data_IF_726336424917
#
_entry.id   IF_726336424917
#
_cell.length_a   1.000
_cell.length_b   1.000
_cell.length_c   1.000
_cell.angle_alpha   90.00
_cell.angle_beta   90.00
_cell.angle_gamma   90.00
#
_symmetry.space_group_name_H-M   'P 1'
#
loop_
_entity.id
_entity.type
_entity.pdbx_description
1 polymer ?
#
# COMPACT_ATOMS: atom_id res chain seq x y z
N UNK A 1 11.51 25.77 -34.73
CA UNK A 1 11.78 27.20 -33.48
C UNK A 1 10.36 26.82 -33.30
N UNK A 2 9.09 26.56 -32.80
CA UNK A 2 9.84 25.23 -31.41
C UNK A 2 7.83 24.84 -31.54
N UNK A 3 8.03 23.60 -31.50
CA UNK A 3 8.63 22.81 -29.70
C UNK A 3 8.04 23.64 -29.04
N UNK A 4 6.19 23.00 -28.70
CA UNK A 4 5.97 23.29 -27.71
C UNK A 4 5.62 21.78 -26.77
N UNK A 5 6.20 21.10 -25.88
CA UNK A 5 5.90 19.90 -25.23
C UNK A 5 4.35 20.50 -23.83
N UNK A 6 3.42 19.71 -24.42
CA UNK A 6 1.99 19.58 -23.53
C UNK A 6 2.03 18.24 -22.68
N UNK A 7 3.33 18.43 -21.82
CA UNK A 7 2.52 17.42 -20.76
C UNK A 7 1.21 16.91 -19.63
N UNK A 8 0.26 17.60 -20.24
CA UNK A 8 -0.59 18.15 -19.52
C UNK A 8 -1.80 16.78 -19.23
N UNK A 9 -1.43 15.15 -19.22
CA UNK A 9 -1.90 14.28 -18.82
C UNK A 9 -2.02 14.52 -17.81
N UNK A 10 -3.06 14.99 -17.25
CA UNK A 10 -3.29 14.96 -15.21
C UNK A 10 -4.08 13.62 -15.52
N UNK A 11 -3.15 12.85 -14.62
CA UNK A 11 -3.26 11.34 -13.72
C UNK A 11 -4.97 11.66 -12.96
N UNK A 12 -5.93 11.47 -13.34
CA UNK A 12 -7.61 11.44 -12.67
C UNK A 12 -7.22 10.76 -11.45
N UNK A 13 -7.81 11.34 -10.56
CA UNK A 13 -7.91 11.39 -9.03
C UNK A 13 -7.94 9.73 -8.87
N UNK A 14 -6.89 9.00 -7.76
CA UNK A 14 -7.34 8.23 -7.23
C UNK A 14 -8.33 8.06 -6.40
N UNK A 15 -9.34 7.64 -6.83
CA UNK A 15 -10.59 7.41 -5.59
C UNK A 15 -9.49 6.65 -4.33
N UNK A 16 -9.90 6.59 -3.17
CA UNK A 16 -9.68 5.33 -2.40
C UNK A 16 -10.36 4.66 -2.23
N UNK A 17 -9.58 3.79 -3.12
CA UNK A 17 -10.37 1.98 -3.17
C UNK A 17 -9.21 1.71 -1.94
N UNK A 18 -10.33 0.80 -0.67
CA UNK A 18 -9.38 0.69 0.66
C UNK A 18 -10.58 -0.84 0.63
N UNK A 19 -9.45 -1.90 0.66
CA UNK A 19 -9.88 -3.07 1.39
C UNK A 19 -9.99 -3.69 2.37
N UNK A 20 -11.42 -3.43 2.73
CA UNK A 20 -11.73 -3.16 4.51
C UNK A 20 -12.13 -4.79 4.81
N UNK A 21 -11.68 -4.71 5.86
CA UNK A 21 -11.21 -6.39 6.41
C UNK A 21 -11.51 -6.47 8.11
N UNK A 22 -12.15 -7.39 8.20
CA UNK A 22 -12.40 -7.53 9.78
C UNK A 22 -11.73 -7.03 10.99
N UNK A 23 -11.91 -5.98 12.05
CA UNK A 23 -11.44 -5.85 13.09
C UNK A 23 -10.83 -7.41 13.97
N UNK A 24 -9.62 -7.25 14.18
CA UNK A 24 -9.16 -8.53 15.12
C UNK A 24 -8.93 -8.57 16.06
N UNK A 25 -9.10 -9.46 17.62
CA UNK A 25 -9.29 -8.72 19.00
C UNK A 25 -8.03 -8.96 19.59
N UNK A 26 -7.45 -9.02 19.41
CA UNK A 26 -5.85 -8.98 19.64
C UNK A 26 -4.36 -8.36 18.23
N UNK A 27 -4.89 -7.14 18.11
CA UNK A 27 -4.38 -6.53 16.85
C UNK A 27 -2.85 -6.74 17.40
N UNK A 28 -2.10 -8.09 16.59
CA UNK A 28 -0.15 -7.71 16.41
C UNK A 28 0.02 -6.94 15.26
N UNK A 29 1.37 -6.11 15.70
CA UNK A 29 1.67 -5.78 14.58
C UNK A 29 3.01 -6.28 14.10
N UNK A 30 3.21 -6.54 12.79
CA UNK A 30 4.00 -7.50 12.19
C UNK A 30 5.45 -6.50 12.11
N UNK A 31 6.84 -6.94 12.61
CA UNK A 31 7.92 -6.41 12.69
C UNK A 31 8.60 -6.56 11.56
N UNK A 32 8.20 -7.44 10.52
CA UNK A 32 8.90 -7.29 8.89
C UNK A 32 8.14 -7.35 7.68
N UNK A 33 8.68 -6.48 7.15
CA UNK A 33 7.93 -5.88 5.64
C UNK A 33 8.96 -6.69 4.52
N UNK A 34 8.26 -7.83 4.00
CA UNK A 34 8.87 -8.30 2.91
C UNK A 34 8.22 -7.78 1.84
N UNK A 35 9.02 -7.22 1.16
CA UNK A 35 9.00 -6.63 -0.78
C UNK A 35 9.44 -7.65 -1.46
N UNK A 36 8.00 -8.46 -2.13
CA UNK A 36 8.06 -9.16 -2.92
C UNK A 36 8.17 -8.87 -4.94
N UNK A 37 9.74 -8.60 -5.29
CA UNK A 37 9.20 -8.44 -7.11
C UNK A 37 9.22 -9.50 -7.88
N UNK A 38 9.04 -10.73 -7.44
CA UNK A 38 9.23 -12.35 -7.98
C UNK A 38 7.82 -12.50 -8.66
N UNK A 39 6.69 -11.24 -8.45
CA UNK A 39 5.66 -11.90 -8.63
C UNK A 39 5.29 -13.38 -7.74
N UNK A 40 3.46 -13.54 -7.94
CA UNK A 40 3.06 -14.49 -8.03
C UNK A 40 1.64 -15.63 -7.77
N UNK A 41 0.93 -15.97 -7.64
CA UNK A 41 -0.75 -16.37 -7.64
C UNK A 41 -0.51 -15.89 -6.45
N UNK A 42 -2.00 -14.94 -6.22
CA UNK A 42 -2.19 -14.70 -5.24
C UNK A 42 -3.65 -15.93 -4.92
N UNK A 43 -4.13 -16.28 -4.01
CA UNK A 43 -4.99 -16.89 -3.71
C UNK A 43 -6.20 -16.08 -2.70
N UNK A 44 -7.63 -16.08 -3.62
CA UNK A 44 -8.44 -15.38 -2.34
C UNK A 44 -8.67 -15.51 -1.18
N UNK A 45 -8.85 -14.69 -0.01
CA UNK A 45 -8.88 -15.54 1.51
C UNK A 45 -8.67 -14.18 2.03
N UNK A 46 -8.85 -14.92 3.63
CA UNK A 46 -8.23 -13.90 4.68
C UNK A 46 -6.71 -13.62 4.29
N UNK A 47 -6.23 -12.35 4.65
CA UNK A 47 -4.53 -12.36 4.35
C UNK A 47 -3.51 -13.41 5.57
N UNK A 48 -2.86 -14.08 4.46
CA UNK A 48 -1.71 -15.04 5.06
C UNK A 48 -0.91 -14.49 3.80
N UNK A 49 0.20 -13.73 4.41
CA UNK A 49 1.66 -13.86 3.54
C UNK A 49 2.74 -14.74 3.40
N UNK A 50 2.54 -16.03 4.50
CA UNK A 50 2.80 -16.70 4.13
C UNK A 50 2.26 -18.01 2.80
N UNK A 51 1.28 -17.76 2.60
CA UNK A 51 0.57 -18.71 1.76
C UNK A 51 -0.14 -17.93 0.27
N UNK A 52 0.46 -16.43 0.37
CA UNK A 52 -0.47 -15.86 -0.70
C UNK A 52 -1.89 -15.96 -0.68
N UNK A 53 -2.60 -15.95 0.71
CA UNK A 53 -3.65 -15.62 0.32
C UNK A 53 -3.91 -13.94 0.75
N UNK A 54 -5.03 -13.36 -0.24
CA UNK A 54 -5.47 -11.79 -0.37
C UNK A 54 -6.58 -11.60 -0.38
N UNK A 55 -6.89 -10.88 0.87
CA UNK A 55 -8.18 -10.23 0.94
C UNK A 55 -8.86 -9.28 -0.24
N UNK A 56 -7.27 -8.73 -0.61
CA UNK A 56 -7.43 -7.88 -1.74
C UNK A 56 -8.37 -8.88 -2.99
N UNK A 57 -7.72 -9.92 -3.37
CA UNK A 57 -8.28 -10.72 -4.33
C UNK A 57 -10.06 -11.15 -3.87
N UNK A 58 -10.35 -11.93 -2.73
CA UNK A 58 -11.43 -12.09 -2.54
C UNK A 58 -12.22 -10.75 -3.04
N UNK A 59 -11.90 -9.27 -2.30
CA UNK A 59 -12.77 -8.41 -2.12
C UNK A 59 -12.78 -8.04 -3.86
N UNK A 60 -12.09 -8.27 -4.75
CA UNK A 60 -12.52 -8.14 -6.00
C UNK A 60 -13.34 -9.40 -6.82
N UNK A 61 -13.74 -10.45 -5.87
CA UNK A 61 -14.73 -11.22 -6.25
C UNK A 61 -13.79 -12.38 -7.02
N UNK A 62 -12.44 -12.33 -7.02
CA UNK A 62 -11.86 -13.35 -7.50
C UNK A 62 -11.49 -14.45 -6.84
N UNK A 63 -11.40 -16.10 -7.44
CA UNK A 63 -10.83 -17.33 -6.71
C UNK A 63 -8.97 -16.61 -6.56
N UNK A 64 -8.64 -16.71 -7.91
CA UNK A 64 -6.86 -16.29 -7.63
C UNK A 64 -6.54 -14.98 -8.83
N UNK A 65 -5.20 -14.41 -8.44
CA UNK A 65 -5.00 -13.29 -9.48
C UNK A 65 -3.71 -13.38 -9.49
N UNK A 66 -2.98 -13.55 -10.64
CA UNK A 66 -1.36 -13.43 -10.88
C UNK A 66 -1.25 -12.01 -10.79
N UNK A 67 -0.06 -11.56 -9.78
CA UNK A 67 0.97 -10.93 -9.80
C UNK A 67 1.55 -10.93 -10.62
N UNK A 68 2.01 -10.13 -11.87
CA UNK A 68 3.59 -10.65 -13.04
C UNK A 68 4.62 -9.61 -12.24
N UNK A 69 5.55 -10.53 -12.20
CA UNK A 69 7.03 -9.87 -11.64
C UNK A 69 6.95 -8.52 -11.37
N UNK A 70 7.68 -7.88 -10.97
CA UNK A 70 8.61 -6.61 -11.33
C UNK A 70 9.19 -6.57 -12.34
N UNK A 71 8.97 -5.37 -13.10
CA UNK A 71 9.92 -5.10 -14.57
C UNK A 71 11.13 -4.65 -14.40
N UNK A 72 11.06 -4.21 -13.58
CA UNK A 72 12.44 -2.97 -14.08
C UNK A 72 13.76 -3.51 -13.27
N UNK A 73 14.60 -2.80 -13.66
CA UNK A 73 16.24 -2.95 -13.62
C UNK A 73 16.52 -3.20 -12.08
N UNK A 74 17.27 -4.34 -11.94
CA UNK A 74 17.77 -4.64 -10.67
C UNK A 74 18.78 -3.14 -9.24
N UNK A 75 18.92 -2.19 -10.54
CA UNK A 75 19.17 -1.42 -9.77
C UNK A 75 17.86 -0.61 -9.47
N UNK A 76 17.03 0.27 -10.15
CA UNK A 76 15.76 0.19 -9.45
C UNK A 76 14.91 -0.26 -8.62
N UNK A 77 15.29 -2.19 -8.41
CA UNK A 77 14.53 -2.28 -7.41
C UNK A 77 15.51 -2.15 -6.28
N UNK A 78 16.88 -2.30 -5.86
CA UNK A 78 17.77 -1.74 -4.78
C UNK A 78 17.20 -0.25 -4.84
N UNK A 79 16.94 0.76 -5.60
CA UNK A 79 16.73 2.01 -4.79
C UNK A 79 15.26 2.36 -4.49
N UNK A 80 14.50 1.14 -4.67
CA UNK A 80 13.00 1.05 -4.05
C UNK A 80 13.12 0.53 -2.54
N UNK A 81 14.03 -0.49 -2.45
CA UNK A 81 13.98 -1.54 -1.03
C UNK A 81 14.36 -0.46 0.05
N UNK A 82 16.21 0.55 -0.46
CA UNK A 82 17.00 1.56 0.04
C UNK A 82 15.76 2.72 0.55
N UNK A 83 14.70 2.69 0.08
CA UNK A 83 13.88 3.95 -0.15
C UNK A 83 13.14 3.81 0.69
N UNK A 84 12.43 2.77 0.80
CA UNK A 84 11.47 1.85 1.99
C UNK A 84 11.98 1.69 3.37
N UNK A 85 13.39 1.57 3.28
CA UNK A 85 14.24 1.33 4.49
C UNK A 85 14.44 2.41 4.89
N UNK A 86 14.82 3.85 4.28
CA UNK A 86 14.66 4.96 4.74
C UNK A 86 13.48 5.20 5.11
N UNK A 87 12.03 4.90 5.16
CA UNK A 87 11.26 5.50 5.60
C UNK A 87 10.79 5.10 6.69
N UNK A 88 11.16 3.94 7.14
CA UNK A 88 10.82 2.68 8.15
C UNK A 88 12.01 2.81 9.24
N UNK A 89 13.00 3.48 8.91
CA UNK A 89 14.17 3.70 9.55
C UNK A 89 13.98 3.82 11.26
N UNK A 90 12.72 5.05 11.22
CA UNK A 90 12.86 5.34 12.91
C UNK A 90 11.93 4.65 13.77
N UNK A 91 11.44 3.26 13.15
CA UNK A 91 10.71 2.00 14.00
C UNK A 91 11.14 0.90 13.96
N UNK A 92 11.05 0.06 14.96
CA UNK A 92 11.02 -1.56 14.95
C UNK A 92 10.54 -2.36 13.93
N UNK A 93 10.94 -2.05 12.38
CA UNK A 93 10.93 -3.07 11.42
C UNK A 93 11.54 -3.32 10.49
N UNK A 94 11.59 -4.51 10.17
CA UNK A 94 13.10 -5.08 9.07
C UNK A 94 12.02 -5.07 7.96
N UNK A 95 12.72 -4.14 7.21
CA UNK A 95 12.79 -4.17 5.69
C UNK A 95 13.33 -5.25 4.58
N UNK A 96 12.60 -6.66 3.86
CA UNK A 96 13.60 -7.37 3.66
C UNK A 96 13.31 -7.57 2.33
N UNK A 97 13.95 -8.04 1.08
CA UNK A 97 13.50 -8.32 -0.15
C UNK A 97 13.67 -9.78 -0.28
N UNK A 98 13.90 -10.64 0.98
CA UNK A 98 13.86 -12.21 0.73
C UNK A 98 13.39 -12.75 1.44
N UNK A 99 12.36 -13.64 1.19
CA UNK A 99 11.28 -14.18 1.91
C UNK A 99 11.26 -14.65 3.57
N UNK A 100 10.94 -14.23 4.30
CA UNK A 100 11.21 -15.23 5.52
C UNK A 100 10.92 -16.32 5.20
N UNK A 101 11.17 -17.10 6.49
CA UNK A 101 10.95 -18.24 6.54
C UNK A 101 9.90 -18.72 7.46
N UNK A 102 9.48 -17.71 8.38
CA UNK A 102 8.46 -17.38 9.59
C UNK A 102 7.62 -16.94 9.23
N UNK A 103 6.43 -17.21 9.93
CA UNK A 103 5.04 -15.99 9.88
C UNK A 103 4.89 -14.33 10.33
N UNK A 104 3.88 -14.23 10.74
CA UNK A 104 3.63 -12.91 10.99
C UNK A 104 4.94 -11.56 10.56
N UNK A 105 4.61 -11.73 8.90
CA UNK A 105 5.44 -10.42 8.34
C UNK A 105 4.24 -9.72 7.23
N UNK A 106 4.33 -8.40 7.12
CA UNK A 106 3.61 -7.85 5.95
C UNK A 106 4.28 -8.08 4.26
N UNK A 107 3.36 -8.47 3.59
CA UNK A 107 3.58 -8.62 2.32
C UNK A 107 3.84 -7.97 1.18
N UNK A 108 4.30 -6.71 0.63
CA UNK A 108 4.15 -6.04 -0.52
C UNK A 108 4.01 -6.64 -1.69
N UNK A 109 3.45 -7.26 -2.74
CA UNK A 109 3.26 -7.21 -3.95
C UNK A 109 3.89 -6.50 -4.81
N UNK A 110 4.84 -6.25 -5.09
CA UNK A 110 5.64 -5.12 -5.88
C UNK A 110 5.73 -5.28 -7.65
N UNK A 111 5.21 -4.96 -8.95
CA UNK A 111 4.88 -6.00 -9.66
C UNK A 111 3.48 -5.93 -10.40
N UNK A 112 3.32 -6.27 -11.61
CA UNK A 112 1.98 -6.58 -12.03
C UNK A 112 0.93 -4.94 -12.29
N UNK A 113 -0.06 -5.09 -12.34
CA UNK A 113 -0.84 -4.40 -13.31
C UNK A 113 -2.42 -4.18 -12.60
N UNK A 114 -3.06 -2.93 -12.29
CA UNK A 114 -4.70 -3.56 -11.70
C UNK A 114 -5.24 -3.89 -12.24
N UNK A 115 -5.38 -4.43 -13.69
CA UNK A 115 -6.26 -5.01 -14.12
C UNK A 115 -6.04 -6.72 -14.28
N UNK A 116 -4.95 -6.98 -12.77
CA UNK A 116 -5.45 -8.18 -12.80
C UNK A 116 -6.68 -8.78 -11.74
N UNK A 117 -6.99 -7.86 -11.27
CA UNK A 117 -8.33 -7.94 -10.51
C UNK A 117 -9.45 -7.82 -11.94
N UNK A 118 -9.33 -7.50 -12.30
CA UNK A 118 -10.65 -7.34 -13.51
C UNK A 118 -11.30 -8.48 -13.89
N UNK A 119 -10.66 -9.62 -13.60
CA UNK A 119 -11.84 -11.07 -13.47
C UNK A 119 -11.70 -11.52 -14.83
N UNK A 120 -10.51 -10.92 -15.56
CA UNK A 120 -10.35 -11.67 -16.84
C UNK A 120 -10.34 -13.19 -17.40
N UNK A 121 -11.08 -13.68 -17.05
CA UNK A 121 -11.81 -15.15 -17.09
C UNK A 121 -13.02 -15.24 -16.53
N UNK A 122 -13.57 -14.81 -15.80
CA UNK A 122 -14.87 -14.99 -14.57
C UNK A 122 -16.35 -15.28 -15.71
N UNK A 123 -17.06 -15.65 -15.33
CA UNK A 123 -18.14 -15.30 -16.75
C UNK A 123 -19.02 -14.50 -16.08
N UNK A 124 -19.80 -14.01 -17.38
CA UNK A 124 -20.30 -12.83 -17.40
C UNK A 124 -21.41 -12.61 -16.54
N UNK A 125 -21.66 -11.85 -14.92
CA UNK A 125 -22.34 -11.77 -14.09
C UNK A 125 -21.91 -11.99 -13.08
N UNK A 126 -20.70 -11.73 -13.00
CA UNK A 126 -19.81 -11.71 -11.60
C UNK A 126 -19.99 -9.73 -11.37
N UNK A 127 -20.44 -9.76 -10.16
CA UNK A 127 -20.62 -7.99 -9.70
C UNK A 127 -19.11 -7.68 -9.73
N UNK A 128 -18.09 -7.10 -10.64
CA UNK A 128 -17.16 -7.16 -9.98
C UNK A 128 -17.37 -5.41 -9.79
N UNK A 129 -17.46 -5.07 -8.52
CA UNK A 129 -18.07 -4.08 -7.84
C UNK A 129 -17.05 -2.66 -7.56
N UNK A 130 -16.00 -2.93 -7.94
CA UNK A 130 -14.60 -2.10 -7.45
C UNK A 130 -14.04 -1.74 -8.88
N UNK A 131 -13.92 -0.21 -9.24
CA UNK A 131 -13.21 0.28 -10.28
C UNK A 131 -11.70 0.27 -9.42
N UNK A 132 -10.59 -0.69 -9.73
CA UNK A 132 -9.59 -1.03 -9.77
C UNK A 132 -8.45 -0.30 -10.37
N UNK A 133 -8.63 0.16 -11.92
CA UNK A 133 -8.17 0.41 -13.16
C UNK A 133 -7.33 1.50 -13.27
N UNK A 134 -7.43 2.36 -12.26
CA UNK A 134 -7.14 3.91 -11.86
C UNK A 134 -5.81 3.21 -10.20
N UNK A 135 -5.94 2.31 -9.50
CA UNK A 135 -5.14 2.19 -7.91
C UNK A 135 -3.38 1.71 -8.46
N UNK A 136 -2.89 2.52 -8.05
CA UNK A 136 -1.44 2.36 -7.76
C UNK A 136 -0.58 1.41 -6.59
N UNK A 137 -1.86 1.36 -5.66
CA UNK A 137 -1.41 0.32 -4.79
C UNK A 137 -2.72 -0.39 -3.94
N UNK A 138 -3.17 -0.90 -2.87
CA UNK A 138 -4.07 -1.43 -2.90
C UNK A 138 -3.46 -2.29 -1.06
N UNK A 139 -3.87 -1.68 -0.05
CA UNK A 139 -3.56 -2.82 1.28
C UNK A 139 -4.88 -3.07 2.00
N UNK A 140 -5.13 -4.17 2.45
CA UNK A 140 -6.10 -4.67 4.02
C UNK A 140 -5.94 -3.59 4.61
N UNK A 141 -6.97 -2.84 5.19
CA UNK A 141 -7.06 -1.75 6.16
C UNK A 141 -8.89 -2.14 7.16
N UNK A 142 -8.49 -1.51 8.33
CA UNK A 142 -9.27 -1.70 9.49
C UNK A 142 -9.24 -0.18 10.47
N UNK A 143 -8.34 0.54 10.03
CA UNK A 143 -7.49 1.07 11.05
C UNK A 143 -7.16 1.05 12.22
N UNK A 144 -6.84 -0.37 12.51
CA UNK A 144 -5.70 -1.45 12.96
C UNK A 144 -4.37 -1.80 12.25
N UNK A 145 -3.19 -2.55 13.01
CA UNK A 145 -2.14 -3.54 12.32
C UNK A 145 -2.89 -4.52 11.60
N UNK A 146 -2.70 -4.86 10.21
CA UNK A 146 -3.11 -6.02 9.73
C UNK A 146 -2.22 -6.94 9.60
N UNK A 147 -2.77 -8.11 10.63
CA UNK A 147 -1.30 -9.40 10.60
C UNK A 147 -1.80 -9.85 9.53
N UNK A 148 -0.20 -10.82 9.10
CA UNK A 148 0.02 -11.10 7.51
C UNK A 148 -0.36 -10.25 6.65
N UNK A 149 -0.88 -9.26 6.37
CA UNK A 149 -1.35 -8.43 5.14
C UNK A 149 -0.61 -8.61 4.16
N UNK A 150 -1.54 -8.86 3.12
CA UNK A 150 -1.00 -8.54 1.69
C UNK A 150 -1.12 -7.92 0.86
N UNK A 151 -0.33 -6.68 0.52
CA UNK A 151 -0.31 -5.26 0.25
C UNK A 151 -0.13 -5.72 -1.45
N UNK A 152 -0.22 -4.77 -2.52
CA UNK A 152 -0.32 -4.74 -3.76
C UNK A 152 0.51 -3.75 -4.40
N UNK A 153 1.55 -3.69 -4.77
CA UNK A 153 1.61 -1.58 -5.49
C UNK A 153 1.77 -2.43 -7.12
N UNK A 154 1.17 -1.70 -7.73
CA UNK A 154 0.97 -1.98 -9.37
C UNK A 154 2.34 -1.34 -10.09
N UNK A 155 3.25 -1.75 -9.95
CA UNK A 155 4.57 -1.33 -10.33
C UNK A 155 4.84 -0.58 -12.16
N UNK A 156 3.81 -1.32 -12.91
CA UNK A 156 3.72 -0.98 -14.25
C UNK A 156 2.65 0.36 -14.42
N UNK A 157 1.71 0.73 -13.33
CA UNK A 157 1.08 1.68 -13.46
C UNK A 157 1.83 2.73 -13.33
N UNK A 158 2.99 2.58 -12.43
CA UNK A 158 4.10 3.69 -11.97
C UNK A 158 5.16 3.69 -12.80
N UNK A 159 5.09 2.63 -13.99
CA UNK A 159 6.47 2.93 -15.15
C UNK A 159 7.75 2.31 -14.37
N UNK A 160 7.36 1.77 -13.52
CA UNK A 160 8.74 1.03 -12.65
C UNK A 160 9.79 2.38 -11.98
N UNK A 161 9.32 3.51 -11.83
CA UNK A 161 9.68 4.79 -11.37
C UNK A 161 9.76 3.97 -9.65
N UNK A 162 11.63 3.97 -9.70
CA UNK A 162 11.43 3.89 -8.30
C UNK A 162 11.52 5.00 -7.00
N UNK A 163 11.00 6.33 -7.00
CA UNK A 163 10.60 7.07 -6.16
C UNK A 163 9.17 6.94 -5.90
N UNK A 164 8.38 6.89 -7.30
CA UNK A 164 6.78 6.78 -6.82
C UNK A 164 6.31 4.95 -6.48
N UNK A 165 7.01 4.18 -7.09
CA UNK A 165 7.32 2.91 -6.38
C UNK A 165 7.43 3.07 -4.89
N UNK A 166 8.07 3.69 -4.47
CA UNK A 166 8.68 3.74 -2.70
C UNK A 166 7.65 4.76 -2.27
N UNK A 167 7.36 5.41 -2.77
CA UNK A 167 5.86 6.22 -2.00
C UNK A 167 4.88 5.66 -1.80
N UNK A 168 4.25 4.87 -3.01
CA UNK A 168 3.15 3.83 -2.63
C UNK A 168 3.46 2.83 -1.37
N UNK A 169 4.50 2.32 -2.14
CA UNK A 169 5.21 1.07 -0.68
C UNK A 169 4.94 1.51 0.77
N UNK A 170 5.27 2.52 0.85
CA UNK A 170 5.39 2.73 2.01
C UNK A 170 3.73 3.67 2.62
N UNK A 171 3.33 3.87 1.63
CA UNK A 171 1.71 4.34 2.09
C UNK A 171 0.94 3.17 2.14
N UNK A 172 0.72 2.24 0.93
CA UNK A 172 0.05 1.18 1.40
C UNK A 172 0.49 0.28 2.85
N UNK A 173 1.92 0.25 3.39
CA UNK A 173 1.98 -0.33 4.50
C UNK A 173 1.93 0.37 5.37
N UNK A 174 1.88 1.34 5.62
CA UNK A 174 0.88 2.74 6.52
C UNK A 174 -0.02 2.30 6.39
N UNK A 175 -1.19 1.74 5.43
CA UNK A 175 -2.54 1.42 5.50
C UNK A 175 -2.65 -0.04 6.53
N UNK A 176 -1.65 -0.84 5.86
CA UNK A 176 -1.35 -2.37 6.75
C UNK A 176 -1.03 -2.03 8.56
N UNK A 177 -0.55 -1.28 8.75
CA UNK A 177 -0.50 -0.55 10.12
C UNK A 177 -1.71 0.38 10.68
N UNK A 178 -2.82 0.69 10.01
CA UNK A 178 -3.68 0.87 10.43
C UNK A 178 -3.39 2.55 10.12
N UNK A 179 -2.79 3.24 9.69
CA UNK A 179 -2.67 4.82 9.29
C UNK A 179 -3.99 4.88 8.72
N UNK A 180 -4.52 5.87 8.09
CA UNK A 180 -5.19 6.35 7.54
C UNK A 180 -4.57 7.55 6.24
N UNK A 181 -5.66 7.82 5.50
CA UNK A 181 -4.99 9.60 4.77
C UNK A 181 -5.04 10.49 5.37
N UNK A 182 -4.17 11.12 5.03
CA UNK A 182 -3.73 12.57 5.73
C UNK A 182 -4.00 13.71 5.00
N UNK A 183 -4.34 15.31 5.17
CA UNK A 183 -4.73 16.35 4.42
C UNK A 183 -3.35 17.02 4.45
N UNK A 184 -2.30 16.82 3.79
CA UNK A 184 -1.17 17.58 4.40
C UNK A 184 0.36 16.98 3.32
N UNK A 185 0.15 18.13 2.34
CA UNK A 185 1.26 17.49 1.38
C UNK A 185 2.45 17.32 1.48
N UNK A 186 3.38 17.39 2.62
CA UNK A 186 4.49 16.73 3.18
C UNK A 186 4.35 15.40 3.71
N UNK A 187 3.43 14.91 4.07
CA UNK A 187 2.92 13.51 4.71
C UNK A 187 2.51 12.55 3.86
N UNK A 188 3.27 10.96 4.28
CA UNK A 188 3.59 9.95 3.36
C UNK A 188 2.28 9.52 2.95
N UNK A 189 1.30 9.57 3.53
CA UNK A 189 -0.31 9.37 3.95
C UNK A 189 -1.55 10.18 3.25
N UNK A 190 -0.43 11.27 2.18
CA UNK A 190 -1.10 12.13 1.24
C UNK A 190 -1.30 11.98 -0.14
N UNK A 191 -2.85 12.14 -0.75
CA UNK A 191 -2.92 12.75 -1.72
C UNK A 191 -2.68 14.01 -2.62
N UNK A 192 -2.89 14.61 -1.78
CA UNK A 192 -2.66 16.02 -1.97
C UNK A 192 -1.35 16.36 -2.91
N UNK A 193 -0.98 17.20 -3.84
CA UNK A 193 -0.21 17.36 -4.79
C UNK A 193 -0.48 18.64 -5.42
N UNK A 194 0.60 19.62 -6.40
CA UNK A 194 2.24 18.69 -6.12
C UNK A 194 2.73 19.13 -4.75
N UNK A 195 4.20 17.95 -4.15
CA UNK A 195 4.35 17.68 -3.15
C UNK A 195 6.29 17.49 -3.52
N UNK A 196 6.86 18.09 -2.08
CA UNK A 196 8.28 17.38 -2.19
C UNK A 196 8.33 16.23 -1.76
N UNK A 197 9.46 16.02 -1.08
CA UNK A 197 9.90 15.03 -0.24
C UNK A 197 9.06 14.71 1.02
N UNK A 198 7.77 13.55 0.72
CA UNK A 198 7.08 13.47 1.94
C UNK A 198 7.82 12.60 2.68
N UNK A 199 7.06 12.70 3.94
CA UNK A 199 7.50 11.03 5.26
C UNK A 199 6.40 11.33 6.45
N UNK A 200 6.16 10.14 7.13
CA UNK A 200 5.60 9.52 7.95
C UNK A 200 5.74 11.32 8.74
N UNK A 201 4.73 12.25 9.31
CA UNK A 201 4.98 13.48 10.28
C UNK A 201 4.78 12.86 11.52
N UNK A 202 5.27 13.86 12.60
CA UNK A 202 5.41 14.03 14.17
C UNK A 202 3.87 15.10 14.06
N UNK A 203 3.03 15.01 13.57
CA UNK A 203 2.11 15.83 13.80
C UNK A 203 0.47 15.59 13.52
N UNK A 204 -0.49 16.02 14.35
CA UNK A 204 -1.84 16.03 14.11
C UNK A 204 -2.46 16.37 12.83
N UNK A 205 -2.38 15.82 12.30
CA UNK A 205 -2.79 15.87 10.79
C UNK A 205 -4.60 15.51 10.52
N UNK A 206 -5.24 16.69 9.74
CA UNK A 206 -6.35 16.24 9.53
C UNK A 206 -6.80 14.96 8.79
N UNK A 207 -7.40 14.03 8.76
CA UNK A 207 -7.68 13.08 7.81
C UNK A 207 -8.36 12.97 6.43
N UNK A 208 -7.92 12.78 5.53
CA UNK A 208 -8.90 12.89 4.36
C UNK A 208 -8.08 12.60 2.97
N UNK A 209 -8.71 12.81 1.85
CA UNK A 209 -8.07 13.08 0.88
C UNK A 209 -8.19 13.94 -0.11
N UNK A 210 -9.28 14.44 -0.02
CA UNK A 210 -9.70 15.88 -0.42
C UNK A 210 -9.96 16.80 -0.18
N UNK A 211 -11.01 16.16 0.57
CA UNK A 211 -11.77 16.93 1.99
C UNK A 211 -11.43 16.35 3.29
N UNK A 212 -11.29 17.07 4.47
CA UNK A 212 -11.33 16.81 5.25
C UNK A 212 -12.62 15.64 6.10
N UNK A 213 -12.21 14.85 7.06
CA UNK A 213 -13.11 13.91 7.38
C UNK A 213 -12.80 13.17 8.93
N UNK A 214 -13.16 12.33 9.28
CA UNK A 214 -13.02 11.53 10.38
C UNK A 214 -12.20 10.79 10.01
N UNK A 215 -11.34 10.21 11.14
CA UNK A 215 -10.67 9.25 10.59
C UNK A 215 -10.65 7.83 10.84
N UNK A 216 -10.84 6.67 10.21
CA UNK A 216 -11.09 5.51 9.95
C UNK A 216 -9.55 5.49 11.15
N UNK A 217 -10.28 4.18 12.04
CA UNK A 217 -9.35 4.09 13.10
C UNK A 217 -8.99 4.44 14.31
N UNK A 218 -9.49 6.01 14.16
CA UNK A 218 -9.55 6.48 15.37
C UNK A 218 -10.78 7.36 15.75
N UNK A 219 -11.11 6.54 17.23
CA UNK A 219 -12.64 6.29 17.16
C UNK A 219 -13.19 8.37 17.83
N UNK A 220 -13.78 8.63 16.92
CA UNK A 220 -14.14 9.80 17.53
C UNK A 220 -13.04 11.76 16.95
N UNK A 221 -12.22 10.98 16.29
CA UNK A 221 -10.75 11.32 16.26
C UNK A 221 -11.07 12.51 14.30
N UNK A 222 -10.81 13.57 14.40
CA UNK A 222 -10.78 14.21 12.95
C UNK A 222 -9.51 14.26 12.51
N UNK A 223 -8.25 13.66 13.84
CA UNK A 223 -6.78 14.16 13.04
C UNK A 223 -5.95 12.64 13.59
N UNK A 224 -4.95 12.58 12.62
CA UNK A 224 -3.71 11.31 13.09
C UNK A 224 -2.99 12.05 13.55
N UNK A 225 -1.48 11.58 13.91
CA UNK A 225 -0.01 11.28 14.00
C UNK A 225 0.71 10.08 13.37
N UNK A 226 0.59 10.50 11.97
CA UNK A 226 1.49 8.97 11.19
C UNK A 226 2.35 8.12 12.02
N UNK A 227 3.47 9.31 12.77
CA UNK A 227 4.27 8.73 13.24
C UNK A 227 4.66 7.95 14.28
N UNK A 228 3.57 8.73 15.24
CA UNK A 228 3.65 8.61 16.83
C UNK A 228 2.33 7.16 16.74
N UNK A 229 1.97 6.94 15.59
CA UNK A 229 0.82 5.93 15.47
C UNK A 229 1.77 4.73 14.92
N UNK A 230 2.25 4.71 14.24
CA UNK A 230 3.48 3.87 13.60
C UNK A 230 4.70 3.50 15.09
N UNK A 231 4.96 4.51 15.55
CA UNK A 231 5.80 4.30 17.02
C UNK A 231 5.13 3.87 17.80
N UNK A 232 3.75 3.74 18.28
CA UNK A 232 2.82 3.25 19.26
C UNK A 232 2.97 1.39 18.42
N UNK A 233 2.79 0.91 17.00
CA UNK A 233 2.40 0.29 16.79
C UNK A 233 3.90 -0.66 16.95
N UNK A 234 5.20 0.05 16.54
CA UNK A 234 6.40 -0.66 16.26
C UNK A 234 7.58 -0.53 17.09
N UNK A 235 7.39 0.51 18.28
CA UNK A 235 8.32 0.82 18.92
C UNK A 235 9.60 1.99 18.14
N UNK A 236 10.35 2.27 18.90
CA UNK A 236 11.49 3.12 17.93
C UNK A 236 12.27 2.33 18.07
N UNK A 237 13.02 1.81 16.50
CA UNK A 237 14.53 2.11 16.13
C UNK A 237 15.60 1.52 17.02
N UNK A 238 15.86 0.38 17.60
CA UNK A 238 17.28 0.27 18.31
C UNK A 238 18.72 0.12 17.93
#
# INVERSE_FOLDING_TARGET
>A
MEGGDDDGEGMGFLESVRVRVPIAAEPTAPRVIYLNREGATLVAGNDDSSQNSSSIVRNAGLSRAFAAPFAGTPRRWNAIVECVRDRFEPFDVQVVDQRPMGRSYIMVMVGGHPSMLDGGNEPPGAEHGHDYAHAAGLAPFNGQAVEDAVVLVFSRRLRENARRTCEVVSMEVGHAYGLDHSMHCGELMSYLRPCGRRRFRDEDLPCGEQDARECDGVVGGTTQNSYRRLLSALGPSE
#
